data_IF_366702649097
#
_entry.id   IF_366702649097
#
_cell.length_a   1.000
_cell.length_b   1.000
_cell.length_c   1.000
_cell.angle_alpha   90.00
_cell.angle_beta   90.00
_cell.angle_gamma   90.00
#
_symmetry.space_group_name_H-M   'P 1'
#
loop_
_entity.id
_entity.type
_entity.pdbx_description
1 polymer ?
#
# COMPACT_ATOMS: atom_id res chain seq x y z
N UNK A 1 11.23 0.67 -18.20
CA UNK A 1 11.56 0.38 -16.79
C UNK A 1 12.89 1.66 -16.85
N UNK A 2 11.97 2.32 -15.18
CA UNK A 2 13.12 3.11 -14.78
C UNK A 2 13.99 2.31 -14.18
N UNK A 3 15.07 2.56 -13.94
CA UNK A 3 16.08 2.04 -13.50
C UNK A 3 15.89 2.36 -12.28
N UNK A 4 15.15 1.31 -11.33
CA UNK A 4 15.61 1.66 -10.10
C UNK A 4 16.69 2.48 -9.43
N UNK A 5 16.82 4.01 -8.96
CA UNK A 5 17.20 5.02 -8.22
C UNK A 5 18.18 4.36 -7.16
N UNK A 6 19.61 4.51 -7.16
CA UNK A 6 20.53 3.49 -5.79
C UNK A 6 20.00 4.11 -4.58
N UNK A 7 19.19 2.86 -4.16
CA UNK A 7 19.16 3.35 -2.64
C UNK A 7 20.22 3.43 -1.94
N UNK A 8 19.94 5.06 -1.53
CA UNK A 8 20.89 5.81 -0.40
C UNK A 8 20.64 5.39 0.77
N UNK A 9 22.16 4.43 1.57
CA UNK A 9 21.73 4.10 2.81
C UNK A 9 22.36 5.05 3.46
N UNK A 10 21.81 4.88 4.63
CA UNK A 10 22.41 6.16 5.98
C UNK A 10 23.35 5.26 6.63
N UNK A 11 24.18 6.45 7.08
CA UNK A 11 25.33 6.21 8.19
C UNK A 11 24.63 4.90 8.96
N UNK A 12 23.62 4.82 9.99
CA UNK A 12 22.85 4.66 10.74
C UNK A 12 22.80 2.74 10.75
N UNK A 13 22.26 3.15 9.41
CA UNK A 13 21.44 1.47 8.64
C UNK A 13 22.47 0.93 7.93
N UNK A 14 24.02 1.59 7.58
CA UNK A 14 25.66 0.90 7.27
C UNK A 14 25.96 0.34 8.61
N UNK A 15 25.75 1.09 9.82
CA UNK A 15 26.19 0.61 10.73
C UNK A 15 25.67 -0.40 11.55
N UNK A 16 23.74 -0.73 11.57
CA UNK A 16 23.08 -1.38 11.94
C UNK A 16 23.40 -3.16 11.02
N UNK A 17 23.58 -2.61 9.80
CA UNK A 17 24.27 -4.26 9.00
C UNK A 17 25.63 -4.56 9.52
N UNK A 18 26.65 -3.47 9.71
CA UNK A 18 27.88 -4.16 9.82
C UNK A 18 27.73 -4.69 11.52
N UNK A 19 27.36 -4.26 12.20
CA UNK A 19 27.24 -4.89 13.84
C UNK A 19 26.28 -5.88 13.71
N UNK A 20 25.79 -6.54 13.19
CA UNK A 20 24.71 -7.98 12.99
C UNK A 20 25.25 -8.38 11.79
N UNK A 21 25.86 -8.13 10.80
CA UNK A 21 26.78 -8.98 10.32
C UNK A 21 26.02 -9.11 9.10
N UNK A 22 24.55 -8.26 8.51
CA UNK A 22 23.89 -8.59 7.66
C UNK A 22 24.50 -7.38 6.21
N UNK A 23 23.81 -7.37 5.27
CA UNK A 23 23.75 -6.76 4.24
C UNK A 23 22.57 -5.99 3.71
N UNK A 24 22.48 -4.83 3.65
CA UNK A 24 21.61 -3.82 3.42
C UNK A 24 20.48 -4.77 2.55
N UNK A 25 20.56 -5.75 1.11
CA UNK A 25 19.86 -6.11 0.38
C UNK A 25 19.35 -7.20 1.13
N UNK A 26 19.47 -7.45 2.01
CA UNK A 26 19.58 -9.13 2.79
C UNK A 26 18.06 -8.56 3.28
N UNK A 27 18.31 -7.26 4.22
CA UNK A 27 17.50 -6.68 5.27
C UNK A 27 16.03 -6.27 4.23
N UNK A 28 16.57 -5.68 3.02
CA UNK A 28 15.26 -4.93 2.03
C UNK A 28 14.42 -6.22 1.89
N UNK A 29 15.04 -6.98 1.48
CA UNK A 29 14.83 -8.31 0.53
C UNK A 29 13.89 -8.94 1.59
N UNK A 30 13.99 -9.19 3.19
CA UNK A 30 13.08 -9.78 4.17
C UNK A 30 12.07 -8.80 4.41
N UNK A 31 12.47 -7.70 4.35
CA UNK A 31 11.11 -6.79 4.25
C UNK A 31 10.02 -7.33 3.20
N UNK A 32 10.71 -7.00 1.75
CA UNK A 32 9.77 -7.13 0.91
C UNK A 32 8.98 -8.66 1.05
N UNK A 33 10.04 -9.53 1.75
CA UNK A 33 9.37 -11.03 1.09
C UNK A 33 8.58 -10.77 2.06
N UNK A 34 8.00 -10.07 3.34
CA UNK A 34 7.05 -10.20 4.39
C UNK A 34 5.86 -9.55 4.52
N UNK A 35 5.65 -8.44 3.33
CA UNK A 35 4.69 -7.54 3.69
C UNK A 35 3.57 -8.67 2.80
N UNK A 36 2.57 -8.54 3.61
CA UNK A 36 1.38 -9.35 3.69
C UNK A 36 0.34 -8.68 4.27
N UNK A 37 -0.58 -7.58 4.03
CA UNK A 37 -1.54 -6.80 4.55
C UNK A 37 -2.24 -7.99 5.04
N UNK A 38 -2.93 -9.16 4.74
CA UNK A 38 -4.11 -10.08 4.85
C UNK A 38 -3.13 -10.76 6.55
N UNK A 39 -2.01 -11.28 6.30
CA UNK A 39 -1.05 -12.03 7.39
C UNK A 39 -1.42 -10.42 8.81
N UNK A 40 -1.25 -9.93 8.06
CA UNK A 40 -0.93 -8.99 9.31
C UNK A 40 -2.42 -8.37 10.27
N UNK A 41 -3.45 -8.33 9.59
CA UNK A 41 -4.95 -8.42 10.28
C UNK A 41 -4.78 -9.75 10.87
N UNK A 42 -5.00 -10.90 9.99
CA UNK A 42 -5.59 -12.17 11.19
C UNK A 42 -4.26 -12.92 11.68
N UNK A 43 -2.93 -12.82 11.98
CA UNK A 43 -2.22 -13.11 13.37
C UNK A 43 -1.02 -12.24 13.61
N UNK A 44 -2.20 -11.90 14.85
CA UNK A 44 -1.35 -10.69 15.44
C UNK A 44 0.24 -11.15 16.36
N UNK A 45 0.21 -12.28 16.26
CA UNK A 45 1.61 -12.87 17.04
C UNK A 45 2.57 -13.62 15.75
N UNK A 46 2.19 -13.32 14.27
CA UNK A 46 3.12 -13.33 13.57
C UNK A 46 4.10 -12.52 13.75
N UNK A 47 5.43 -13.50 13.76
CA UNK A 47 7.08 -13.05 14.00
C UNK A 47 7.15 -12.07 13.04
N UNK A 48 6.77 -11.64 12.16
CA UNK A 48 7.61 -10.73 11.24
C UNK A 48 6.02 -10.11 10.22
N UNK A 49 5.43 -10.08 11.90
CA UNK A 49 4.59 -8.47 11.57
C UNK A 49 5.06 -7.27 11.51
N UNK A 50 6.20 -7.34 11.62
CA UNK A 50 7.35 -5.93 11.78
C UNK A 50 7.09 -5.23 10.55
N UNK A 51 6.74 -6.11 9.35
CA UNK A 51 6.95 -5.71 7.86
C UNK A 51 5.95 -4.88 7.38
N UNK A 52 5.32 -5.75 7.95
CA UNK A 52 3.26 -4.97 7.65
C UNK A 52 3.79 -3.75 8.38
N UNK A 53 3.91 -3.61 9.70
CA UNK A 53 3.92 -2.52 10.71
C UNK A 53 4.29 -1.04 9.97
N UNK A 54 5.66 -1.23 9.40
CA UNK A 54 6.33 -0.52 8.87
C UNK A 54 5.70 0.03 7.45
N UNK A 55 4.95 -0.59 6.99
CA UNK A 55 4.09 0.04 5.77
C UNK A 55 3.10 0.67 6.02
N UNK A 56 2.60 0.44 7.21
CA UNK A 56 1.25 0.78 8.08
C UNK A 56 1.50 2.70 8.43
N UNK A 57 2.70 2.17 9.31
CA UNK A 57 3.33 3.53 9.95
C UNK A 57 3.62 4.51 8.76
N UNK A 58 4.19 4.29 7.53
CA UNK A 58 4.73 4.63 6.68
C UNK A 58 3.55 5.38 5.91
N UNK A 59 2.50 4.62 5.65
CA UNK A 59 0.96 5.24 5.41
C UNK A 59 0.71 6.45 5.95
N UNK A 60 0.53 6.08 7.13
CA UNK A 60 0.41 7.03 8.39
C UNK A 60 0.96 8.54 8.10
N UNK A 61 1.88 8.47 8.06
CA UNK A 61 3.16 9.47 8.04
C UNK A 61 3.02 10.22 6.85
N UNK A 62 3.03 9.52 5.80
CA UNK A 62 2.60 10.08 4.58
C UNK A 62 1.22 10.60 3.60
N UNK A 63 0.72 10.10 4.39
CA UNK A 63 -1.49 9.88 3.55
C UNK A 63 -1.61 11.35 4.40
N UNK A 64 -1.54 12.21 3.96
CA UNK A 64 -2.29 13.53 4.73
C UNK A 64 -4.00 13.91 4.11
N UNK A 65 -4.00 13.21 2.82
CA UNK A 65 -5.45 12.68 2.20
C UNK A 65 -6.47 11.99 3.25
N UNK A 66 -7.17 12.87 3.92
CA UNK A 66 -8.72 12.17 4.21
C UNK A 66 -9.49 11.38 3.31
N UNK A 67 -9.47 11.68 2.55
CA UNK A 67 -9.95 10.36 1.63
C UNK A 67 -9.37 9.04 1.59
N UNK A 68 -8.15 8.60 1.56
CA UNK A 68 -7.72 7.76 1.95
C UNK A 68 -8.02 7.33 3.19
N UNK A 69 -7.96 7.54 4.13
CA UNK A 69 -7.95 7.62 5.70
C UNK A 69 -9.70 7.21 5.26
N UNK A 70 -10.68 7.32 4.87
CA UNK A 70 -11.82 7.58 5.04
C UNK A 70 -11.75 5.74 4.42
N UNK A 71 -11.44 5.53 2.62
CA UNK A 71 -11.46 4.16 2.43
C UNK A 71 -11.01 3.08 3.26
N UNK A 72 -9.57 3.53 3.93
CA UNK A 72 -9.07 2.42 4.55
C UNK A 72 -9.89 1.99 5.96
N UNK A 73 -10.90 3.29 6.22
CA UNK A 73 -12.10 2.91 7.31
C UNK A 73 -12.74 2.05 6.89
N UNK A 74 -13.66 2.45 5.65
CA UNK A 74 -14.92 1.58 4.84
C UNK A 74 -14.08 -0.01 4.60
N UNK A 75 -12.95 -0.15 4.40
CA UNK A 75 -12.06 -1.35 4.26
C UNK A 75 -12.21 -2.12 5.35
N UNK A 76 -11.68 -1.33 6.54
CA UNK A 76 -12.07 -2.48 8.40
C UNK A 76 -13.33 -2.47 8.40
N UNK A 77 -14.44 -1.52 8.31
CA UNK A 77 -15.93 -2.22 8.28
C UNK A 77 -16.23 -3.80 7.86
N UNK A 78 -15.88 -3.54 6.23
CA UNK A 78 -16.44 -4.58 5.79
C UNK A 78 -15.20 -5.76 5.85
N UNK A 79 -14.04 -6.20 6.48
CA UNK A 79 -13.32 -6.80 6.92
C UNK A 79 -14.10 -7.42 8.16
N UNK A 80 -14.33 -6.01 9.24
CA UNK A 80 -14.69 -6.93 10.41
C UNK A 80 -16.00 -7.55 10.20
N UNK A 81 -17.03 -7.21 9.19
CA UNK A 81 -18.32 -7.83 9.10
C UNK A 81 -17.95 -8.86 8.82
N UNK A 82 -16.60 -9.58 7.52
CA UNK A 82 -16.62 -10.78 6.95
C UNK A 82 -15.98 -11.54 8.24
N UNK A 83 -14.65 -10.96 8.93
CA UNK A 83 -14.59 -11.56 10.00
C UNK A 83 -15.92 -12.30 11.08
N UNK A 84 -16.49 -11.59 11.47
CA UNK A 84 -17.96 -11.99 12.22
C UNK A 84 -18.43 -12.97 11.53
N UNK A 85 -18.99 -12.90 10.24
CA UNK A 85 -19.45 -14.19 9.58
C UNK A 85 -19.10 -15.34 9.68
N UNK A 86 -17.35 -15.56 9.60
CA UNK A 86 -16.84 -16.67 8.87
C UNK A 86 -15.53 -16.62 9.32
N UNK A 87 -15.09 -17.48 10.48
CA UNK A 87 -13.48 -16.78 11.28
C UNK A 87 -12.52 -18.44 10.28
N UNK A 88 -13.22 -19.27 10.25
CA UNK A 88 -12.66 -20.82 9.56
C UNK A 88 -12.15 -20.17 8.65
N UNK A 89 -12.13 -19.40 7.73
CA UNK A 89 -10.95 -19.01 6.58
C UNK A 89 -10.64 -17.64 6.48
N UNK A 90 -10.40 -16.90 7.91
CA UNK A 90 -9.78 -15.79 7.90
C UNK A 90 -9.24 -14.89 7.01
N UNK A 91 -7.49 -15.56 7.06
CA UNK A 91 -7.29 -15.33 5.69
C UNK A 91 -7.30 -15.21 4.14
N UNK A 92 -8.28 -16.11 3.83
CA UNK A 92 -8.30 -16.07 2.69
C UNK A 92 -9.39 -15.29 2.11
N UNK A 93 -10.35 -15.04 3.21
CA UNK A 93 -11.67 -13.82 3.17
C UNK A 93 -10.48 -13.11 3.41
N UNK A 94 -9.85 -12.21 3.73
CA UNK A 94 -9.26 -11.32 3.95
C UNK A 94 -8.16 -10.89 2.48
N UNK A 95 -7.50 -11.82 2.06
CA UNK A 95 -7.00 -11.75 0.92
C UNK A 95 -7.85 -11.03 -0.66
N UNK A 96 -9.16 -12.21 0.00
CA UNK A 96 -10.10 -11.69 -1.67
C UNK A 96 -10.54 -10.02 -1.23
N UNK A 97 -10.58 -9.64 -0.23
CA UNK A 97 -11.48 -8.12 0.40
C UNK A 97 -10.07 -7.20 -0.08
N UNK A 98 -8.78 -7.56 0.26
CA UNK A 98 -7.75 -6.44 -0.13
C UNK A 98 -7.27 -6.72 -2.02
N UNK A 99 -7.78 -7.70 -2.75
CA UNK A 99 -7.82 -8.08 -3.91
C UNK A 99 -8.85 -6.83 -4.56
N UNK A 100 -9.81 -6.95 -4.38
CA UNK A 100 -10.93 -6.43 -4.69
C UNK A 100 -10.85 -4.65 -4.14
N UNK A 101 -10.13 -4.45 -3.27
CA UNK A 101 -10.15 -2.94 -2.80
C UNK A 101 -9.10 -2.74 -3.59
N UNK A 102 -7.89 -3.30 -4.20
CA UNK A 102 -6.81 -3.21 -5.18
C UNK A 102 -7.41 -2.63 -6.10
N UNK A 103 -7.96 -3.71 -7.15
CA UNK A 103 -9.13 -3.55 -8.23
C UNK A 103 -9.56 -1.91 -8.08
N UNK A 104 -10.33 -1.47 -7.56
CA UNK A 104 -11.48 -0.54 -7.12
C UNK A 104 -10.55 0.94 -6.86
N UNK A 105 -9.04 0.56 -6.06
CA UNK A 105 -8.06 1.99 -5.89
C UNK A 105 -7.86 2.36 -7.75
N UNK A 106 -7.34 1.10 -8.51
CA UNK A 106 -6.70 1.19 -9.97
C UNK A 106 -7.53 1.94 -10.65
N UNK A 107 -9.13 0.99 -10.79
CA UNK A 107 -10.43 1.93 -11.52
C UNK A 107 -10.17 3.51 -11.18
N UNK A 108 -10.59 3.55 -9.92
CA UNK A 108 -10.59 4.81 -9.74
C UNK A 108 -9.25 5.96 -10.18
N UNK A 109 -8.20 5.35 -10.33
CA UNK A 109 -7.27 6.50 -10.59
C UNK A 109 -6.58 6.03 -12.28
N UNK A 110 -7.44 5.23 -12.77
CA UNK A 110 -7.51 5.46 -14.12
C UNK A 110 -9.05 6.58 -15.06
N UNK A 111 -10.07 6.39 -14.28
CA UNK A 111 -11.06 7.23 -14.21
C UNK A 111 -10.49 8.68 -14.10
N UNK A 112 -10.00 9.32 -12.95
CA UNK A 112 -9.15 10.25 -12.60
C UNK A 112 -8.35 10.79 -13.82
N UNK A 113 -7.49 10.33 -14.45
CA UNK A 113 -6.87 10.14 -15.58
C UNK A 113 -7.40 10.34 -16.74
N UNK A 114 -8.51 9.86 -16.64
CA UNK A 114 -9.14 9.61 -18.06
C UNK A 114 -10.27 11.45 -18.08
N UNK A 115 -10.57 11.67 -16.78
CA UNK A 115 -11.12 13.35 -16.45
C UNK A 115 -9.96 14.04 -16.87
N UNK A 116 -9.18 14.16 -16.60
CA UNK A 116 -8.17 15.11 -16.72
C UNK A 116 -7.49 15.39 -18.17
N UNK A 117 -7.60 13.96 -18.57
CA UNK A 117 -7.22 14.44 -20.45
C UNK A 117 -8.34 14.98 -21.03
N UNK A 118 -9.84 14.53 -20.49
CA UNK A 118 -11.01 15.29 -21.16
C UNK A 118 -11.58 16.77 -20.95
N UNK A 119 -10.62 17.33 -20.08
CA UNK A 119 -11.41 18.91 -18.94
C UNK A 119 -10.33 19.77 -19.99
N UNK A 120 -9.30 19.20 -20.91
CA UNK A 120 -8.24 19.57 -21.64
C UNK A 120 -9.21 19.96 -23.14
N UNK A 121 -9.56 19.59 -23.93
CA UNK A 121 -9.68 19.74 -24.97
C UNK A 121 -11.25 20.74 -25.23
N UNK A 122 -11.85 21.27 -24.39
CA UNK A 122 -13.16 22.35 -24.73
C UNK A 122 -12.67 23.21 -24.15
N UNK A 123 -11.94 24.47 -24.62
CA UNK A 123 -11.49 25.98 -24.47
C UNK A 123 -10.80 26.35 -25.32
N UNK A 124 -11.11 26.41 -26.64
CA UNK A 124 -10.60 27.74 -27.22
C UNK A 124 -11.04 27.05 -28.72
N UNK A 125 -12.18 27.29 -29.27
CA UNK A 125 -12.72 27.94 -30.59
C UNK A 125 -12.49 29.52 -30.70
N UNK A 126 -11.34 30.03 -31.06
CA UNK A 126 -11.17 31.53 -31.51
C UNK A 126 -11.93 31.41 -33.11
N UNK A 127 -12.97 31.95 -33.14
CA UNK A 127 -13.48 32.55 -34.55
C UNK A 127 -12.85 33.84 -34.53
N UNK A 128 -12.03 34.48 -35.41
CA UNK A 128 -11.84 35.13 -36.54
C UNK A 128 -12.56 35.92 -37.40
N UNK A 129 -13.38 36.64 -36.71
CA UNK A 129 -13.92 37.51 -38.21
C UNK A 129 -13.39 38.75 -38.75
#
# INVERSE_FOLDING_TARGET
METLNKIELTKEFTQFCDIFGFTASEVLQEFVNNVDIAKYLCYPLDPYRWANLFMMEYLIALTKSEDILMKYGEFGEKWAAVMQKDKSDALNNTRALLDDWHKAVLENRIHEIMKDDSDTEDGELITEE
#
